data_IF_861873372633
#
_entry.id   IF_861873372633
#
_cell.length_a   1.000
_cell.length_b   1.000
_cell.length_c   1.000
_cell.angle_alpha   90.00
_cell.angle_beta   90.00
_cell.angle_gamma   90.00
#
_symmetry.space_group_name_H-M   'P 1'
#
loop_
_entity.id
_entity.type
_entity.pdbx_description
1 polymer ?
#
# COMPACT_ATOMS: atom_id res chain seq x y z
N UNK A 1 52.99 49.29 74.63
CA UNK A 1 52.16 47.85 74.76
C UNK A 1 51.54 48.47 74.01
N UNK A 2 51.11 47.26 73.03
CA UNK A 2 50.32 47.86 71.75
C UNK A 2 50.71 48.29 70.31
N UNK A 3 51.75 47.76 69.78
CA UNK A 3 52.15 47.65 68.41
C UNK A 3 52.73 46.88 67.80
N UNK A 4 51.51 45.59 67.47
CA UNK A 4 51.65 44.52 66.69
C UNK A 4 50.02 44.22 66.76
N UNK A 5 49.48 43.48 65.91
CA UNK A 5 48.50 43.36 64.83
C UNK A 5 47.67 44.32 64.35
N UNK A 6 48.28 44.49 63.00
CA UNK A 6 47.50 45.35 61.97
C UNK A 6 47.33 45.48 61.20
N UNK A 7 48.33 44.86 60.11
CA UNK A 7 49.73 44.49 59.07
C UNK A 7 48.88 43.29 58.12
N UNK A 8 48.11 42.50 58.55
CA UNK A 8 48.12 41.31 57.87
C UNK A 8 46.84 40.98 57.74
N UNK A 9 45.53 41.57 57.73
CA UNK A 9 44.32 41.61 57.53
C UNK A 9 43.47 42.78 56.61
N UNK A 10 44.73 43.31 56.25
CA UNK A 10 43.49 44.38 54.54
C UNK A 10 44.45 43.69 53.25
N UNK A 11 44.99 42.35 52.92
CA UNK A 11 45.40 42.60 51.86
C UNK A 11 44.88 41.03 51.35
N UNK A 12 43.81 40.11 52.68
CA UNK A 12 43.10 38.83 51.95
C UNK A 12 41.72 39.46 51.11
N UNK A 13 40.86 40.44 51.73
CA UNK A 13 39.60 40.55 51.18
C UNK A 13 39.12 41.00 49.64
N UNK A 14 39.79 41.63 49.00
CA UNK A 14 39.39 41.86 47.58
C UNK A 14 39.75 40.90 46.59
N UNK A 15 40.33 39.59 47.08
CA UNK A 15 40.70 39.06 45.97
C UNK A 15 39.50 37.97 46.44
N UNK A 16 39.40 37.44 47.51
CA UNK A 16 38.25 36.04 47.42
C UNK A 16 37.03 36.77 46.99
N UNK A 17 36.37 38.12 47.16
CA UNK A 17 35.03 38.75 46.69
C UNK A 17 34.81 38.69 45.36
N UNK A 18 36.21 39.06 44.34
CA UNK A 18 36.24 38.72 43.02
C UNK A 18 35.91 37.39 42.32
N UNK A 19 36.53 36.48 43.14
CA UNK A 19 36.33 34.93 42.78
C UNK A 19 35.11 34.70 43.47
N UNK A 20 34.06 34.81 44.47
CA UNK A 20 33.08 34.63 44.31
C UNK A 20 31.86 34.86 43.33
N UNK A 21 32.21 36.44 42.45
CA UNK A 21 31.34 37.30 41.71
C UNK A 21 31.52 36.80 40.44
N UNK A 22 32.47 35.64 39.84
CA UNK A 22 32.87 35.17 39.34
C UNK A 22 32.09 33.66 38.93
N UNK A 23 32.02 32.95 40.40
CA UNK A 23 31.39 31.40 39.69
C UNK A 23 29.79 31.76 40.08
N UNK A 24 29.01 32.33 40.16
CA UNK A 24 27.38 32.63 40.59
C UNK A 24 26.68 32.37 39.57
N UNK A 25 26.63 32.95 38.38
CA UNK A 25 25.88 32.81 37.21
C UNK A 25 25.86 32.31 35.73
N UNK A 26 26.83 30.97 36.01
CA UNK A 26 26.77 30.34 34.67
C UNK A 26 26.08 28.71 34.81
N UNK A 27 26.04 28.64 36.10
CA UNK A 27 25.21 27.10 36.98
C UNK A 27 23.92 27.17 36.06
N UNK A 28 23.21 27.99 35.57
CA UNK A 28 21.97 28.09 34.67
C UNK A 28 22.07 27.78 33.47
N UNK A 29 22.73 28.09 32.91
CA UNK A 29 23.30 27.69 31.39
C UNK A 29 24.10 26.81 31.12
N UNK A 30 24.85 26.56 32.08
CA UNK A 30 25.45 24.90 31.59
C UNK A 30 24.39 23.94 31.62
N UNK A 31 23.45 23.71 32.75
CA UNK A 31 22.52 22.85 32.64
C UNK A 31 21.57 22.33 31.69
N UNK A 32 21.40 23.97 31.37
CA UNK A 32 20.07 24.10 30.04
C UNK A 32 20.84 23.47 28.89
N UNK A 33 21.86 24.08 28.40
CA UNK A 33 23.09 23.20 27.76
C UNK A 33 23.16 21.79 27.09
N UNK A 34 23.22 21.09 28.69
CA UNK A 34 23.02 20.29 29.08
C UNK A 34 21.92 19.00 28.66
N UNK A 35 21.04 19.72 29.18
CA UNK A 35 19.71 19.18 28.93
C UNK A 35 19.01 19.72 26.90
N UNK A 36 19.46 20.45 26.56
CA UNK A 36 19.42 20.70 25.38
C UNK A 36 20.54 19.97 24.36
N UNK A 37 21.53 19.09 24.82
CA UNK A 37 22.90 18.11 24.40
C UNK A 37 22.06 16.85 24.49
N UNK A 38 20.80 16.64 25.79
CA UNK A 38 20.33 15.36 25.80
C UNK A 38 19.20 14.95 24.94
N UNK A 39 18.26 16.22 24.86
CA UNK A 39 16.97 16.29 23.62
C UNK A 39 17.67 16.35 22.16
N UNK A 40 18.81 16.89 22.03
CA UNK A 40 19.08 16.71 20.82
C UNK A 40 19.90 15.02 20.34
N UNK A 41 20.51 14.33 20.98
CA UNK A 41 20.89 13.37 21.27
C UNK A 41 18.92 12.47 20.80
N UNK A 42 18.62 12.23 21.82
CA UNK A 42 17.43 11.56 21.29
C UNK A 42 16.28 12.33 19.83
N UNK A 43 16.64 13.28 19.44
CA UNK A 43 16.17 13.82 18.03
C UNK A 43 16.86 13.04 17.04
N UNK A 44 18.22 12.88 17.49
CA UNK A 44 19.19 12.12 16.98
C UNK A 44 18.75 11.15 16.05
N UNK A 45 18.54 10.22 16.97
CA UNK A 45 18.18 8.70 17.47
C UNK A 45 16.91 8.43 16.46
N UNK A 46 15.89 9.01 16.67
CA UNK A 46 14.32 9.49 15.97
C UNK A 46 14.63 9.78 14.51
N UNK A 47 15.80 10.80 14.06
CA UNK A 47 15.95 10.97 12.62
C UNK A 47 16.97 9.90 12.08
N UNK A 48 17.63 8.83 12.80
CA UNK A 48 18.82 7.82 12.30
C UNK A 48 17.63 6.76 12.05
N UNK A 49 16.65 6.15 12.76
CA UNK A 49 15.91 5.26 12.88
C UNK A 49 14.08 5.82 11.24
N UNK A 50 14.08 6.98 11.30
CA UNK A 50 13.51 7.56 10.28
C UNK A 50 14.23 7.24 8.90
N UNK A 51 15.36 7.71 9.02
CA UNK A 51 16.09 7.53 7.56
C UNK A 51 15.97 5.86 7.00
N UNK A 52 16.36 5.42 8.22
CA UNK A 52 16.22 4.04 7.85
C UNK A 52 15.12 3.32 7.12
N UNK A 53 13.78 3.80 7.96
CA UNK A 53 12.79 3.76 7.36
C UNK A 53 12.02 4.23 6.20
N UNK A 54 13.03 5.40 5.59
CA UNK A 54 12.31 6.27 4.37
C UNK A 54 13.15 5.37 3.46
N UNK A 55 14.35 5.14 3.59
CA UNK A 55 14.81 4.17 2.88
C UNK A 55 14.57 2.91 2.03
N UNK A 56 13.88 2.09 3.43
CA UNK A 56 13.06 0.93 2.89
C UNK A 56 12.29 1.29 1.97
N UNK A 57 11.10 2.25 2.49
CA UNK A 57 9.58 2.62 1.67
C UNK A 57 10.39 3.02 0.48
N UNK A 58 11.60 3.74 -0.15
CA UNK A 58 11.74 3.77 -1.56
C UNK A 58 12.20 2.25 -2.11
N UNK A 59 12.79 1.68 -1.33
CA UNK A 59 13.55 0.36 -1.72
C UNK A 59 12.23 -0.30 -2.54
N UNK A 60 11.28 -0.26 -1.64
CA UNK A 60 10.18 -1.25 -2.22
C UNK A 60 9.15 -1.05 -3.42
N UNK A 61 9.13 0.23 -3.20
CA UNK A 61 8.73 1.53 -4.07
C UNK A 61 9.36 1.00 -5.76
N UNK A 62 10.49 1.62 -5.49
CA UNK A 62 12.09 1.31 -6.28
C UNK A 62 11.58 -0.43 -7.63
N UNK A 63 11.79 -1.40 -6.37
CA UNK A 63 11.14 -2.71 -6.94
C UNK A 63 10.04 -2.32 -8.00
N UNK A 64 8.74 -2.04 -7.09
CA UNK A 64 7.50 -1.92 -7.95
C UNK A 64 7.68 -1.53 -9.50
N UNK A 65 8.56 -0.06 -9.48
CA UNK A 65 8.71 0.65 -10.29
C UNK A 65 9.43 -0.13 -11.66
N UNK A 66 10.60 -0.40 -11.09
CA UNK A 66 11.67 -1.31 -11.87
C UNK A 66 11.21 -2.47 -12.56
N UNK A 67 10.97 -3.27 -11.65
CA UNK A 67 10.61 -4.81 -12.07
C UNK A 67 9.84 -5.09 -13.39
N UNK A 68 9.51 -5.27 -14.26
CA UNK A 68 9.26 -5.57 -15.73
C UNK A 68 7.98 -6.41 -15.33
N UNK A 69 7.59 -7.09 -14.53
CA UNK A 69 7.21 -8.37 -14.42
C UNK A 69 5.91 -8.34 -13.67
N UNK A 70 4.72 -7.82 -13.18
CA UNK A 70 3.20 -8.58 -12.94
C UNK A 70 3.51 -9.91 -11.77
N UNK A 71 4.10 -10.86 -12.40
CA UNK A 71 4.27 -12.11 -11.81
C UNK A 71 5.02 -12.33 -10.32
N UNK A 72 6.32 -11.90 -10.83
CA UNK A 72 7.45 -11.70 -10.03
C UNK A 72 7.27 -11.03 -8.59
N UNK A 73 6.49 -9.56 -9.06
CA UNK A 73 6.17 -8.69 -7.52
C UNK A 73 5.10 -9.55 -6.93
N UNK A 74 4.13 -10.08 -7.63
CA UNK A 74 2.90 -10.31 -7.28
C UNK A 74 2.79 -11.30 -5.85
N UNK A 75 3.55 -12.09 -5.97
CA UNK A 75 3.76 -13.51 -5.00
C UNK A 75 4.37 -13.01 -3.33
N UNK A 76 5.53 -11.91 -3.69
CA UNK A 76 6.06 -12.00 -2.90
C UNK A 76 6.58 -10.50 -2.33
N UNK A 77 6.42 -8.81 -2.97
CA UNK A 77 6.28 -7.73 -2.36
C UNK A 77 4.80 -7.12 -1.85
N UNK A 78 3.59 -8.13 -2.20
CA UNK A 78 2.67 -7.22 -1.86
C UNK A 78 2.39 -7.66 -0.41
N UNK A 79 3.06 -8.84 0.39
CA UNK A 79 3.06 -9.18 1.55
C UNK A 79 4.15 -8.35 2.30
N UNK A 80 5.20 -7.71 1.92
CA UNK A 80 6.52 -7.21 2.05
C UNK A 80 5.80 -5.64 2.18
N UNK A 81 4.63 -4.92 1.26
CA UNK A 81 4.54 -3.75 0.77
C UNK A 81 3.19 -3.76 2.51
N UNK A 82 2.20 -5.06 2.54
CA UNK A 82 1.43 -4.49 3.23
C UNK A 82 1.59 -4.51 5.26
N UNK A 83 2.79 -5.44 4.83
CA UNK A 83 3.46 -5.63 6.17
C UNK A 83 4.23 -4.49 7.06
N UNK A 84 5.05 -3.81 5.97
CA UNK A 84 5.91 -2.72 6.40
C UNK A 84 4.79 -1.10 6.78
N UNK A 85 3.31 -1.38 6.22
CA UNK A 85 2.96 -0.10 6.65
C UNK A 85 2.95 0.19 8.27
N UNK A 86 3.10 -0.97 8.54
CA UNK A 86 2.82 -0.61 10.37
C UNK A 86 4.08 0.22 11.02
N UNK A 87 5.65 -0.23 10.15
CA UNK A 87 6.92 -0.03 10.73
C UNK A 87 6.81 1.54 10.38
N UNK A 88 6.42 1.83 8.92
CA UNK A 88 6.29 2.59 8.71
C UNK A 88 5.44 3.54 9.29
N UNK A 89 4.34 3.68 9.46
CA UNK A 89 3.46 4.82 10.18
C UNK A 89 3.59 4.88 12.07
N UNK A 90 4.14 3.13 12.46
CA UNK A 90 5.09 3.60 13.65
C UNK A 90 6.33 4.63 13.60
N UNK A 91 7.17 4.76 12.31
CA UNK A 91 7.91 5.53 12.23
C UNK A 91 7.97 7.39 12.29
N UNK A 92 6.44 7.16 11.61
CA UNK A 92 5.83 8.39 11.17
C UNK A 92 5.31 9.00 13.07
N UNK A 93 5.25 8.65 12.96
CA UNK A 93 4.64 8.70 14.45
C UNK A 93 5.93 8.78 15.23
N UNK A 94 6.90 8.62 15.67
CA UNK A 94 8.49 8.34 16.35
C UNK A 94 8.75 9.91 15.49
N UNK A 95 8.77 10.42 14.66
CA UNK A 95 8.97 11.69 13.88
C UNK A 95 8.50 12.87 14.14
N UNK A 96 6.79 12.62 14.53
CA UNK A 96 6.43 13.71 15.24
C UNK A 96 6.02 14.18 16.24
N UNK A 97 6.85 13.15 17.14
CA UNK A 97 7.35 13.53 18.77
C UNK A 97 8.39 14.23 18.58
N UNK A 98 9.28 14.24 17.42
CA UNK A 98 10.51 15.62 17.74
C UNK A 98 9.94 17.02 17.45
N UNK A 99 8.94 16.98 16.93
CA UNK A 99 8.44 18.96 17.13
C UNK A 99 8.43 19.27 18.49
N UNK A 100 7.84 18.80 19.50
CA UNK A 100 7.70 18.77 20.64
C UNK A 100 9.29 18.63 21.54
N UNK A 101 9.82 18.25 21.17
CA UNK A 101 11.38 18.18 21.54
C UNK A 101 12.13 19.36 21.00
N UNK A 102 11.83 19.51 19.77
CA UNK A 102 12.50 20.90 19.16
C UNK A 102 11.60 22.10 19.79
N UNK A 103 10.68 22.28 20.03
CA UNK A 103 10.09 23.46 20.63
C UNK A 103 10.33 23.72 21.82
N UNK A 104 10.76 22.53 22.89
CA UNK A 104 11.25 22.27 24.04
C UNK A 104 12.75 23.09 23.93
N UNK A 105 13.37 22.32 23.28
CA UNK A 105 14.88 23.52 23.11
C UNK A 105 14.72 24.74 22.41
N UNK A 106 13.72 25.53 21.88
CA UNK A 106 13.37 26.27 21.32
C UNK A 106 13.16 27.77 22.70
N UNK A 107 12.40 26.63 23.79
CA UNK A 107 11.93 27.49 24.82
C UNK A 107 13.21 27.52 25.79
N UNK A 108 14.19 26.86 25.78
CA UNK A 108 15.67 27.03 26.85
C UNK A 108 16.18 28.58 26.66
N UNK A 109 16.49 28.83 27.28
CA UNK A 109 17.33 30.19 27.55
C UNK A 109 19.04 29.77 26.96
N UNK A 110 19.19 29.30 26.09
CA UNK A 110 20.00 29.08 25.38
C UNK A 110 21.10 29.82 24.78
N UNK A 111 22.24 29.77 24.19
CA UNK A 111 23.32 30.93 24.03
C UNK A 111 22.59 31.11 22.28
N UNK A 112 22.42 32.26 21.88
CA UNK A 112 21.94 32.29 20.51
C UNK A 112 22.86 31.90 19.49
N UNK A 113 24.37 31.74 19.72
CA UNK A 113 24.97 30.21 18.69
C UNK A 113 24.40 28.87 18.71
N UNK A 114 24.05 28.93 19.60
CA UNK A 114 22.78 27.36 19.75
C UNK A 114 22.32 27.37 19.07
N UNK A 115 20.85 28.33 19.32
CA UNK A 115 19.72 28.14 18.73
C UNK A 115 19.52 28.58 16.71
N UNK A 116 20.38 29.67 16.63
CA UNK A 116 21.03 30.19 15.31
C UNK A 116 21.62 29.13 14.19
N UNK A 117 22.44 28.20 14.73
CA UNK A 117 23.11 27.15 14.13
C UNK A 117 22.30 25.82 14.36
N UNK A 118 22.66 25.36 15.33
CA UNK A 118 22.35 23.77 15.63
C UNK A 118 20.81 23.09 15.88
N UNK A 119 20.05 24.40 16.73
CA UNK A 119 18.37 24.03 16.31
C UNK A 119 17.67 24.46 15.08
N UNK A 120 18.51 25.20 14.64
CA UNK A 120 17.78 25.60 13.24
C UNK A 120 18.08 24.66 12.15
N UNK A 121 19.24 24.01 12.56
CA UNK A 121 19.55 22.86 11.15
C UNK A 121 18.61 21.86 11.60
N UNK A 122 18.35 21.34 12.88
CA UNK A 122 17.16 20.48 13.70
C UNK A 122 16.20 20.52 13.25
N UNK A 123 15.81 21.60 13.37
CA UNK A 123 14.27 21.94 12.50
C UNK A 123 14.11 21.87 11.25
N UNK A 124 15.36 22.60 10.32
CA UNK A 124 15.50 21.95 9.01
C UNK A 124 15.20 20.63 8.45
N UNK A 125 16.36 19.86 9.05
CA UNK A 125 16.48 18.45 9.14
C UNK A 125 15.12 17.84 9.59
N UNK A 126 14.03 18.30 10.30
CA UNK A 126 13.09 17.63 10.75
C UNK A 126 11.80 17.93 9.65
N UNK A 127 12.04 19.13 9.09
CA UNK A 127 10.85 19.66 7.76
C UNK A 127 10.81 18.80 6.69
N UNK A 128 12.16 18.33 6.42
CA UNK A 128 12.70 17.83 5.44
C UNK A 128 12.47 16.42 5.29
N UNK A 129 12.36 15.47 6.25
CA UNK A 129 12.01 14.46 6.99
C UNK A 129 10.52 14.05 6.70
N UNK A 130 9.77 15.21 7.39
CA UNK A 130 8.16 15.20 7.07
C UNK A 130 7.95 15.34 5.72
N UNK A 131 8.41 16.30 4.99
CA UNK A 131 7.96 16.18 3.69
C UNK A 131 8.72 14.74 3.02
N UNK A 132 9.66 14.45 3.39
CA UNK A 132 10.58 12.78 2.72
C UNK A 132 9.39 11.76 2.81
N UNK A 133 8.71 11.49 4.14
CA UNK A 133 7.61 10.81 4.30
C UNK A 133 6.39 10.87 3.94
N UNK A 134 5.81 12.23 3.33
CA UNK A 134 4.88 12.45 2.51
C UNK A 134 4.84 11.37 1.16
N UNK A 135 6.06 12.04 0.45
CA UNK A 135 6.92 11.43 -0.68
C UNK A 135 6.36 9.86 -0.62
N UNK A 136 7.19 9.76 0.04
CA UNK A 136 7.52 7.87 0.59
C UNK A 136 5.89 7.38 0.65
N UNK A 137 5.36 7.60 1.40
CA UNK A 137 4.15 7.31 1.75
C UNK A 137 2.97 7.06 0.51
N UNK A 138 3.53 7.86 -0.21
CA UNK A 138 2.53 8.06 -2.26
C UNK A 138 3.36 7.30 -2.51
N UNK A 139 4.23 6.76 -2.43
CA UNK A 139 5.61 6.12 -3.55
C UNK A 139 5.06 4.55 -3.08
N UNK A 140 4.55 4.39 -1.65
CA UNK A 140 4.26 3.25 -1.35
C UNK A 140 2.73 2.91 -1.51
N UNK A 141 2.01 3.65 -1.37
CA UNK A 141 0.32 3.99 -2.01
C UNK A 141 0.32 3.51 -2.98
N UNK A 142 0.83 4.15 -4.24
CA UNK A 142 0.50 3.56 -5.82
C UNK A 142 1.48 2.97 -5.63
N UNK A 143 2.45 2.43 -5.28
CA UNK A 143 2.93 1.04 -5.77
C UNK A 143 2.37 -0.07 -5.12
N UNK A 144 1.61 -0.06 -4.37
CA UNK A 144 0.51 -1.02 -3.23
C UNK A 144 -0.66 -1.13 -4.37
N UNK A 145 -1.22 0.02 -4.84
CA UNK A 145 -2.52 -0.06 -5.69
C UNK A 145 -2.06 -0.72 -7.32
N UNK A 146 -0.79 -0.46 -7.55
CA UNK A 146 -0.51 -0.98 -8.95
C UNK A 146 -0.41 -2.42 -8.37
N UNK A 147 0.24 -2.79 -7.83
CA UNK A 147 0.54 -4.50 -7.56
C UNK A 147 -0.50 -4.77 -6.90
N UNK A 148 -1.61 -4.14 -6.39
CA UNK A 148 -3.05 -4.87 -6.05
C UNK A 148 -3.75 -5.14 -7.37
N UNK A 149 -3.84 -4.12 -8.36
CA UNK A 149 -5.01 -4.04 -9.73
C UNK A 149 -4.04 -5.30 -10.88
N UNK A 150 -2.74 -5.04 -10.35
CA UNK A 150 -2.02 -6.49 -11.13
C UNK A 150 -2.41 -7.99 -10.86
N UNK A 151 -2.38 -8.45 -9.33
CA UNK A 151 -2.81 -8.74 -8.81
C UNK A 151 -3.89 -9.54 -9.27
N UNK A 152 -5.34 -8.75 -9.32
CA UNK A 152 -6.63 -8.66 -9.38
C UNK A 152 -6.82 -9.20 -10.80
N UNK A 153 -6.15 -8.30 -11.90
CA UNK A 153 -5.81 -8.64 -13.33
C UNK A 153 -5.34 -10.54 -13.38
N UNK A 154 -4.28 -10.80 -12.45
CA UNK A 154 -3.62 -12.35 -13.33
C UNK A 154 -4.62 -13.54 -12.38
N UNK A 155 -5.31 -13.04 -11.04
CA UNK A 155 -6.56 -13.85 -11.00
C UNK A 155 -7.92 -13.94 -11.08
N UNK A 156 -8.21 -12.77 -11.81
CA UNK A 156 -8.98 -12.16 -12.67
C UNK A 156 -9.26 -13.42 -13.82
N UNK A 157 -8.21 -13.44 -14.79
CA UNK A 157 -7.90 -13.47 -16.11
C UNK A 157 -7.67 -15.46 -15.76
N UNK A 158 -7.13 -15.69 -14.89
CA UNK A 158 -6.94 -17.15 -14.67
C UNK A 158 -8.36 -18.01 -14.56
N UNK A 159 -8.79 -17.10 -13.43
CA UNK A 159 -10.83 -17.63 -13.26
C UNK A 159 -11.29 -17.61 -13.99
N UNK A 160 -11.63 -16.67 -15.45
CA UNK A 160 -11.67 -17.03 -16.21
C UNK A 160 -11.72 -17.81 -17.31
N UNK A 161 -9.85 -18.30 -17.59
CA UNK A 161 -9.97 -19.40 -18.21
C UNK A 161 -10.37 -21.01 -17.68
N UNK A 162 -10.46 -21.10 -15.92
CA UNK A 162 -11.16 -22.26 -15.36
C UNK A 162 -13.08 -22.03 -15.55
N UNK A 163 -13.28 -20.97 -15.72
CA UNK A 163 -14.49 -20.99 -16.53
C UNK A 163 -14.56 -21.22 -18.02
N UNK A 164 -14.36 -20.90 -18.49
CA UNK A 164 -13.76 -21.36 -20.06
C UNK A 164 -13.51 -22.73 -19.82
N UNK A 165 -13.06 -23.79 -19.14
CA UNK A 165 -12.72 -25.41 -19.19
C UNK A 165 -13.78 -25.72 -18.94
N UNK A 166 -14.82 -25.21 -17.94
CA UNK A 166 -16.33 -25.58 -17.20
C UNK A 166 -17.32 -25.81 -18.41
N UNK A 167 -17.35 -24.56 -19.40
CA UNK A 167 -18.26 -24.50 -19.66
C UNK A 167 -18.79 -25.53 -20.99
N UNK A 168 -17.80 -26.02 -21.83
CA UNK A 168 -17.86 -27.43 -23.03
C UNK A 168 -18.77 -28.37 -21.70
N UNK A 169 -17.90 -28.96 -20.43
CA UNK A 169 -18.46 -29.73 -19.39
C UNK A 169 -20.16 -29.48 -19.43
N UNK A 170 -20.47 -28.27 -18.95
CA UNK A 170 -22.17 -27.87 -18.43
C UNK A 170 -22.73 -27.73 -19.83
N UNK A 171 -22.29 -27.71 -20.76
CA UNK A 171 -23.10 -28.07 -21.97
C UNK A 171 -23.38 -28.48 -22.14
N UNK A 172 -22.34 -30.18 -22.39
CA UNK A 172 -22.39 -31.32 -22.81
C UNK A 172 -23.68 -32.29 -21.96
N UNK A 173 -23.28 -32.29 -20.67
CA UNK A 173 -24.21 -32.64 -19.51
C UNK A 173 -25.78 -32.84 -19.90
N UNK A 174 -26.35 -33.85 -20.58
CA UNK A 174 -27.97 -33.97 -20.66
C UNK A 174 -28.29 -34.48 -19.50
N UNK A 175 -29.48 -34.03 -19.03
CA UNK A 175 -30.19 -34.12 -17.71
C UNK A 175 -31.05 -35.08 -17.85
N UNK A 176 -30.94 -36.04 -17.48
CA UNK A 176 -31.93 -37.65 -17.94
C UNK A 176 -32.32 -38.11 -16.42
N UNK A 177 -31.67 -37.93 -15.20
CA UNK A 177 -31.85 -38.91 -14.11
C UNK A 177 -31.10 -37.90 -12.81
N UNK A 178 -31.38 -38.45 -11.91
CA UNK A 178 -30.44 -37.61 -10.75
C UNK A 178 -28.95 -37.40 -10.24
N UNK A 179 -28.10 -38.64 -11.38
CA UNK A 179 -26.80 -38.41 -11.27
C UNK A 179 -26.31 -37.02 -12.26
N UNK A 180 -26.68 -37.30 -13.53
CA UNK A 180 -26.92 -36.06 -14.47
C UNK A 180 -27.12 -34.88 -14.13
N UNK A 181 -28.38 -34.63 -13.27
CA UNK A 181 -29.13 -33.13 -12.41
C UNK A 181 -27.74 -32.44 -11.28
N UNK A 182 -26.90 -33.87 -10.92
CA UNK A 182 -26.25 -33.00 -9.69
C UNK A 182 -24.64 -32.95 -10.14
N UNK A 183 -24.43 -33.55 -11.89
CA UNK A 183 -23.71 -33.30 -11.93
C UNK A 183 -23.37 -31.54 -12.84
N UNK A 184 -24.57 -31.42 -13.44
CA UNK A 184 -24.77 -30.09 -14.36
C UNK A 184 -25.03 -29.00 -13.15
N UNK A 185 -25.78 -29.50 -11.55
CA UNK A 185 -25.38 -28.54 -10.58
C UNK A 185 -24.20 -27.97 -9.97
N UNK A 186 -23.20 -29.10 -10.19
CA UNK A 186 -22.08 -29.35 -9.06
C UNK A 186 -21.16 -28.14 -10.21
N UNK A 187 -21.36 -28.57 -11.49
CA UNK A 187 -20.40 -27.75 -11.97
C UNK A 187 -20.69 -26.32 -12.28
N UNK A 188 -21.51 -26.03 -12.75
CA UNK A 188 -22.84 -24.69 -12.69
C UNK A 188 -22.24 -23.83 -11.34
N UNK A 189 -22.37 -24.15 -10.45
CA UNK A 189 -21.95 -23.86 -8.23
C UNK A 189 -20.55 -23.47 -8.73
N UNK A 190 -20.06 -24.23 -9.43
CA UNK A 190 -18.71 -23.92 -9.60
C UNK A 190 -18.07 -22.41 -10.74
N UNK A 191 -18.62 -22.64 -11.41
CA UNK A 191 -18.85 -21.48 -12.57
C UNK A 191 -18.96 -20.07 -11.65
N UNK A 192 -20.18 -20.54 -11.00
CA UNK A 192 -21.32 -18.92 -10.40
C UNK A 192 -19.78 -18.52 -9.01
N UNK A 193 -19.30 -19.57 -8.73
CA UNK A 193 -18.24 -19.20 -7.39
C UNK A 193 -17.10 -18.77 -8.27
N UNK A 194 -16.55 -19.20 -9.13
CA UNK A 194 -15.21 -18.41 -9.87
C UNK A 194 -15.53 -17.14 -10.55
N UNK A 195 -16.89 -17.17 -11.13
CA UNK A 195 -17.25 -16.14 -11.65
C UNK A 195 -17.66 -14.89 -10.88
N UNK A 196 -17.77 -14.98 -9.36
CA UNK A 196 -18.24 -13.93 -8.16
C UNK A 196 -16.37 -13.60 -8.05
N UNK A 197 -15.72 -14.47 -8.22
CA UNK A 197 -14.37 -14.03 -7.32
C UNK A 197 -14.03 -13.16 -8.69
N UNK A 198 -13.88 -13.31 -9.76
CA UNK A 198 -13.41 -12.92 -11.23
C UNK A 198 -14.05 -11.64 -11.26
N UNK A 199 -15.39 -11.25 -11.08
CA UNK A 199 -16.25 -10.57 -11.15
C UNK A 199 -15.39 -9.16 -10.38
N UNK A 200 -15.44 -9.25 -8.61
CA UNK A 200 -14.64 -8.74 -7.73
C UNK A 200 -13.19 -8.33 -8.33
N UNK A 201 -12.27 -9.54 -8.78
CA UNK A 201 -11.02 -8.89 -8.82
C UNK A 201 -10.56 -8.40 -10.06
N UNK A 202 -11.52 -8.15 -11.23
CA UNK A 202 -11.59 -6.95 -12.28
C UNK A 202 -11.98 -5.73 -11.76
N UNK A 203 -12.98 -5.98 -11.12
CA UNK A 203 -13.62 -4.42 -10.50
C UNK A 203 -12.34 -3.95 -9.42
N UNK A 204 -12.18 -4.99 -8.81
CA UNK A 204 -11.04 -4.09 -7.67
C UNK A 204 -9.71 -3.70 -8.73
N UNK A 205 -9.04 -4.71 -9.16
CA UNK A 205 -8.24 -3.80 -10.61
C UNK A 205 -8.44 -2.70 -11.33
N UNK A 206 -9.44 -2.11 -11.80
CA UNK A 206 -10.00 -0.81 -12.22
C UNK A 206 -9.99 0.41 -10.99
N UNK A 207 -10.31 -0.04 -9.70
CA UNK A 207 -10.12 1.26 -9.24
C UNK A 207 -9.53 1.42 -8.34
N UNK A 208 -8.25 0.12 -8.30
CA UNK A 208 -7.20 0.40 -7.72
C UNK A 208 -6.40 1.35 -8.48
N UNK A 209 -6.11 1.51 -9.51
CA UNK A 209 -5.14 2.59 -10.34
C UNK A 209 -5.68 3.08 -11.58
N UNK A 210 -6.19 3.85 -12.15
CA UNK A 210 -6.54 4.84 -12.79
C UNK A 210 -5.89 4.50 -14.58
N UNK A 211 -5.22 3.25 -14.49
CA UNK A 211 -4.61 2.97 -15.80
C UNK A 211 -5.62 2.55 -16.51
N UNK A 212 -5.44 2.83 -18.21
CA UNK A 212 -6.79 2.53 -19.10
C UNK A 212 -6.47 1.07 -19.44
N UNK A 213 -6.09 0.32 -19.01
CA UNK A 213 -6.05 -1.37 -19.19
C UNK A 213 -6.92 -1.81 -18.55
N UNK A 214 -6.66 -1.19 -16.47
CA UNK A 214 -7.66 -1.82 -15.72
C UNK A 214 -9.10 -1.43 -15.99
N UNK A 215 -9.28 -0.32 -16.53
CA UNK A 215 -10.49 0.17 -16.59
C UNK A 215 -11.18 -0.63 -17.56
N UNK A 216 -10.69 -0.72 -18.72
CA UNK A 216 -11.31 -1.39 -19.78
C UNK A 216 -11.54 -3.22 -19.37
N UNK A 217 -10.91 -3.73 -18.51
CA UNK A 217 -11.02 -4.84 -17.44
C UNK A 217 -12.17 -4.82 -16.92
N UNK A 218 -12.35 -3.91 -16.17
CA UNK A 218 -13.52 -3.65 -15.01
C UNK A 218 -15.05 -3.46 -16.27
N UNK A 219 -15.05 -2.82 -17.05
CA UNK A 219 -16.04 -2.89 -17.91
C UNK A 219 -16.37 -4.51 -18.39
N UNK A 220 -15.17 -5.47 -18.67
CA UNK A 220 -15.28 -6.48 -18.99
C UNK A 220 -16.27 -7.50 -17.37
N UNK A 221 -16.03 -6.68 -16.38
CA UNK A 221 -16.36 -7.27 -15.37
C UNK A 221 -18.11 -7.37 -15.41
N UNK A 222 -18.80 -6.68 -15.90
CA UNK A 222 -20.23 -6.45 -16.44
C UNK A 222 -19.92 -7.81 -17.22
N UNK A 223 -19.73 -8.28 -17.94
CA UNK A 223 -19.99 -9.40 -18.56
C UNK A 223 -19.97 -10.49 -17.64
N UNK A 224 -19.05 -10.91 -17.26
CA UNK A 224 -18.99 -11.76 -16.43
C UNK A 224 -20.07 -12.00 -15.25
N UNK A 225 -21.29 -10.71 -15.12
CA UNK A 225 -22.25 -11.08 -14.48
C UNK A 225 -22.97 -11.29 -15.04
N UNK A 226 -23.08 -11.49 -16.73
CA UNK A 226 -24.31 -12.23 -17.66
C UNK A 226 -24.39 -13.42 -17.50
N UNK A 227 -22.72 -14.26 -17.13
CA UNK A 227 -22.24 -15.13 -17.42
C UNK A 227 -22.66 -15.91 -16.06
N UNK A 228 -22.09 -15.49 -14.63
CA UNK A 228 -22.96 -15.78 -13.57
C UNK A 228 -24.36 -16.10 -13.66
N UNK A 229 -25.07 -14.67 -13.96
CA UNK A 229 -26.82 -14.88 -14.23
C UNK A 229 -27.52 -15.84 -14.82
N UNK A 230 -26.40 -16.37 -15.74
CA UNK A 230 -26.72 -17.61 -16.35
C UNK A 230 -26.48 -18.72 -15.86
N UNK A 231 -25.70 -18.81 -15.48
CA UNK A 231 -24.79 -19.97 -14.29
C UNK A 231 -25.87 -20.31 -13.45
N UNK A 232 -25.83 -19.21 -12.49
CA UNK A 232 -26.98 -18.98 -11.48
C UNK A 232 -28.58 -19.60 -11.78
N UNK A 233 -28.93 -19.46 -13.16
CA UNK A 233 -30.48 -19.90 -13.33
C UNK A 233 -30.02 -21.20 -13.97
N UNK A 234 -29.01 -21.95 -14.69
CA UNK A 234 -28.81 -23.42 -14.66
C UNK A 234 -28.40 -23.89 -13.43
N UNK A 235 -28.24 -23.28 -12.43
CA UNK A 235 -27.34 -24.27 -11.26
C UNK A 235 -29.30 -24.04 -10.03
N UNK A 236 -29.48 -22.92 -10.06
CA UNK A 236 -31.27 -22.78 -9.37
C UNK A 236 -32.29 -23.90 -10.13
N UNK A 237 -32.44 -23.96 -11.49
CA UNK A 237 -33.28 -25.13 -12.20
C UNK A 237 -32.67 -26.28 -12.05
N UNK A 238 -31.22 -26.60 -11.56
CA UNK A 238 -30.81 -28.31 -11.41
C UNK A 238 -30.70 -28.27 -10.10
N UNK A 239 -31.26 -27.69 -9.29
CA UNK A 239 -31.65 -27.94 -7.95
C UNK A 239 -33.41 -28.42 -7.66
N UNK A 240 -33.83 -27.47 -8.18
CA UNK A 240 -35.34 -27.50 -8.54
C UNK A 240 -35.69 -28.97 -9.08
N UNK A 241 -34.93 -29.48 -10.08
CA UNK A 241 -35.14 -30.61 -10.81
C UNK A 241 -34.77 -32.04 -9.65
N UNK A 242 -33.34 -32.02 -9.08
CA UNK A 242 -33.04 -32.64 -7.98
C UNK A 242 -33.97 -33.16 -6.90
N UNK A 243 -34.95 -31.72 -6.21
CA UNK A 243 -35.88 -32.18 -5.55
C UNK A 243 -37.11 -32.66 -6.27
N UNK A 244 -37.51 -32.44 -7.37
CA UNK A 244 -38.38 -33.01 -8.14
C UNK A 244 -38.42 -34.42 -8.30
N UNK A 245 -37.05 -34.88 -8.69
CA UNK A 245 -36.74 -36.01 -9.19
C UNK A 245 -36.78 -36.95 -7.52
N UNK A 246 -36.61 -36.35 -6.73
CA UNK A 246 -36.36 -36.92 -5.07
C UNK A 246 -37.61 -37.37 -4.98
N UNK A 247 -38.62 -36.60 -5.15
CA UNK A 247 -40.02 -36.02 -4.31
C UNK A 247 -41.02 -36.66 -5.21
N UNK A 248 -40.43 -37.51 -6.65
CA UNK A 248 -41.49 -38.18 -7.45
C UNK A 248 -42.41 -37.17 -7.73
N UNK A 249 -42.24 -35.71 -8.44
CA UNK A 249 -43.09 -34.57 -8.86
C UNK A 249 -42.64 -34.62 -9.78
N UNK A 250 -43.69 -35.15 -10.84
CA UNK A 250 -43.99 -34.85 -12.24
C UNK A 250 -43.91 -33.70 -12.93
N UNK A 251 -44.50 -32.43 -12.09
CA UNK A 251 -44.56 -31.12 -12.77
C UNK A 251 -43.18 -31.05 -12.71
N UNK A 252 -42.77 -30.78 -11.36
CA UNK A 252 -41.53 -29.85 -11.03
C UNK A 252 -40.53 -30.78 -12.14
N UNK A 253 -40.31 -31.75 -12.17
CA UNK A 253 -39.63 -32.38 -13.47
C UNK A 253 -39.69 -31.60 -14.67
N UNK A 254 -41.06 -32.01 -14.93
CA UNK A 254 -41.01 -31.23 -16.54
C UNK A 254 -40.43 -29.66 -16.47
N UNK A 255 -41.27 -29.29 -15.30
CA UNK A 255 -40.92 -27.57 -15.65
C UNK A 255 -39.18 -27.04 -15.51
N UNK A 256 -38.40 -28.09 -14.39
CA UNK A 256 -36.95 -27.46 -14.71
C UNK A 256 -36.39 -28.10 -15.77
N UNK A 257 -36.90 -29.64 -16.05
CA UNK A 257 -35.74 -30.11 -17.66
C UNK A 257 -36.19 -29.15 -18.58
N UNK A 258 -37.57 -28.35 -19.04
CA UNK A 258 -37.28 -27.35 -19.83
C UNK A 258 -36.66 -25.98 -19.27
N UNK A 259 -36.57 -25.65 -18.55
CA UNK A 259 -35.67 -24.34 -18.25
C UNK A 259 -34.50 -24.40 -18.34
N UNK A 260 -33.86 -25.59 -17.99
CA UNK A 260 -32.33 -25.99 -18.06
C UNK A 260 -31.75 -25.44 -19.80
N UNK A 261 -32.52 -25.97 -20.72
CA UNK A 261 -31.82 -26.29 -22.13
C UNK A 261 -31.76 -24.50 -22.25
N UNK A 262 -32.85 -23.53 -21.94
CA UNK A 262 -33.22 -22.21 -22.56
C UNK A 262 -32.19 -21.15 -21.56
N UNK A 263 -31.82 -21.69 -20.55
CA UNK A 263 -30.37 -21.02 -19.39
C UNK A 263 -29.50 -21.78 -20.12
N UNK A 264 -29.28 -23.17 -20.81
CA UNK A 264 -27.80 -23.28 -20.86
C UNK A 264 -27.68 -22.41 -22.48
N UNK A 265 -28.70 -22.29 -23.43
CA UNK A 265 -28.51 -21.58 -24.09
C UNK A 265 -28.25 -19.63 -23.95
N UNK A 266 -28.90 -19.23 -22.73
CA UNK A 266 -28.13 -18.22 -22.29
C UNK A 266 -26.87 -17.49 -21.61
N UNK A 267 -26.41 -19.12 -21.15
CA UNK A 267 -25.21 -19.14 -20.84
C UNK A 267 -24.03 -18.74 -21.73
N UNK A 268 -24.46 -19.42 -23.04
CA UNK A 268 -23.92 -19.97 -24.58
C UNK A 268 -23.61 -17.93 -24.82
N UNK A 269 -24.79 -17.34 -25.12
CA UNK A 269 -24.63 -16.09 -25.77
C UNK A 269 -23.78 -14.78 -24.62
N UNK A 270 -24.10 -15.69 -23.13
CA UNK A 270 -23.29 -14.34 -22.27
C UNK A 270 -21.92 -14.32 -22.38
N UNK A 271 -21.28 -15.92 -22.85
CA UNK A 271 -19.79 -15.94 -23.13
C UNK A 271 -19.57 -15.32 -24.49
N UNK A 272 -20.49 -15.48 -25.37
CA UNK A 272 -20.16 -14.81 -26.08
C UNK A 272 -20.10 -13.04 -26.31
N UNK A 273 -20.88 -12.91 -25.50
CA UNK A 273 -20.99 -11.27 -25.51
C UNK A 273 -19.30 -11.12 -24.52
N UNK A 274 -19.20 -11.76 -23.78
CA UNK A 274 -17.75 -11.63 -23.27
C UNK A 274 -16.73 -11.98 -23.80
N UNK A 275 -16.66 -12.70 -24.70
CA UNK A 275 -15.39 -12.88 -25.37
C UNK A 275 -15.28 -11.56 -26.51
N UNK A 276 -16.29 -11.09 -27.24
CA UNK A 276 -16.21 -10.44 -27.94
C UNK A 276 -16.07 -8.57 -27.57
N UNK A 277 -16.55 -8.33 -26.17
CA UNK A 277 -16.27 -7.18 -25.18
C UNK A 277 -14.64 -7.42 -24.86
N UNK A 278 -14.13 -8.36 -24.20
CA UNK A 278 -13.04 -8.89 -23.92
C UNK A 278 -11.74 -7.93 -24.46
N UNK A 279 -10.88 -7.48 -23.60
CA UNK A 279 -9.78 -6.31 -24.15
C UNK A 279 -8.90 -7.21 -24.26
N UNK A 280 -9.01 -7.71 -25.59
CA UNK A 280 -7.73 -8.78 -27.07
C UNK A 280 -6.61 -7.73 -27.60
N UNK A 281 -7.00 -6.86 -27.34
CA UNK A 281 -5.49 -5.78 -27.67
C UNK A 281 -4.63 -5.67 -26.50
N UNK A 282 -5.12 -5.34 -25.42
CA UNK A 282 -4.70 -4.94 -24.36
C UNK A 282 -4.33 -6.86 -23.68
N UNK A 283 -4.78 -7.84 -24.15
CA UNK A 283 -4.32 -9.06 -23.35
C UNK A 283 -4.01 -10.27 -24.85
N UNK A 284 -3.44 -10.75 -24.55
CA UNK A 284 -2.68 -11.74 -26.06
C UNK A 284 -3.09 -13.19 -25.74
N UNK A 285 -2.64 -14.14 -26.71
CA UNK A 285 -3.56 -15.58 -26.42
C UNK A 285 -2.90 -16.17 -25.49
N UNK A 286 -2.02 -16.26 -24.57
CA UNK A 286 -1.40 -16.84 -23.49
C UNK A 286 -1.85 -16.10 -21.99
N UNK A 287 -2.79 -15.15 -22.45
CA UNK A 287 -3.25 -14.51 -20.86
C UNK A 287 -2.35 -13.07 -20.47
N UNK A 288 -1.41 -12.96 -21.65
CA UNK A 288 -0.23 -11.59 -21.18
C UNK A 288 -0.88 -10.43 -20.96
N UNK A 289 0.03 -9.64 -20.51
CA UNK A 289 -0.39 -8.31 -20.81
C UNK A 289 0.42 -7.60 -22.31
N UNK A 290 -0.50 -7.53 -23.47
CA UNK A 290 0.39 -7.32 -24.47
C UNK A 290 1.37 -5.82 -24.18
N UNK A 291 1.93 -5.20 -25.76
CA UNK A 291 2.68 -4.64 -25.40
C UNK A 291 2.51 -3.00 -24.90
N UNK A 292 0.61 -3.29 -25.53
CA UNK A 292 0.49 -2.08 -25.82
C UNK A 292 -0.30 -1.61 -24.23
N UNK A 293 -0.72 -2.71 -23.59
CA UNK A 293 -1.24 -2.63 -21.75
C UNK A 293 -0.24 -2.24 -20.92
N UNK A 294 0.96 -2.90 -21.63
CA UNK A 294 2.54 -2.85 -20.88
C UNK A 294 2.81 -1.19 -20.68
N UNK A 295 2.65 -0.43 -22.29
CA UNK A 295 2.76 0.83 -22.32
C UNK A 295 2.29 1.89 -21.25
N UNK A 296 0.78 1.31 -21.28
CA UNK A 296 -0.45 2.36 -20.89
C UNK A 296 0.38 2.28 -19.05
N UNK A 297 0.37 1.09 -18.65
CA UNK A 297 0.91 0.78 -17.26
C UNK A 297 2.52 2.09 -16.83
N UNK A 298 3.34 1.93 -17.86
CA UNK A 298 4.88 1.93 -17.97
C UNK A 298 4.33 3.82 -18.29
N UNK A 299 3.60 4.46 -18.74
CA UNK A 299 3.51 5.60 -18.61
C UNK A 299 2.15 6.09 -17.34
N UNK A 300 1.62 5.41 -17.30
CA UNK A 300 1.31 5.68 -15.71
C UNK A 300 2.06 5.90 -14.61
N UNK A 301 3.29 4.99 -14.51
CA UNK A 301 4.20 5.04 -13.63
C UNK A 301 5.41 6.32 -13.74
N UNK A 302 5.46 6.67 -14.74
CA UNK A 302 6.29 7.75 -15.26
C UNK A 302 5.29 8.78 -15.08
N UNK A 303 3.99 9.01 -14.97
CA UNK A 303 3.16 9.78 -14.45
C UNK A 303 3.10 10.09 -13.57
N UNK A 304 3.05 8.91 -12.06
CA UNK A 304 2.23 9.08 -10.82
C UNK A 304 4.05 8.81 -9.52
N UNK A 305 4.69 7.77 -10.47
CA UNK A 305 5.79 7.17 -9.36
C UNK A 305 7.12 8.65 -9.62
N UNK A 306 7.48 8.55 -10.70
CA UNK A 306 8.76 8.52 -11.09
C UNK A 306 8.65 10.12 -10.45
N UNK A 307 7.98 11.41 -10.57
CA UNK A 307 8.28 12.68 -9.80
C UNK A 307 8.35 12.58 -8.46
N UNK A 308 7.85 11.58 -7.52
CA UNK A 308 8.26 11.32 -6.02
C UNK A 308 8.86 11.17 -5.98
N UNK A 309 9.74 9.84 -6.85
CA UNK A 309 11.17 9.79 -6.26
C UNK A 309 12.23 10.98 -6.44
N UNK A 310 12.11 12.10 -7.82
CA UNK A 310 12.93 13.08 -7.87
C UNK A 310 12.65 14.14 -6.35
N UNK A 311 11.25 14.22 -6.28
CA UNK A 311 11.20 14.64 -5.01
C UNK A 311 11.87 14.38 -3.70
N UNK A 312 11.90 13.09 -3.66
CA UNK A 312 12.12 12.02 -2.16
C UNK A 312 14.02 12.40 -2.35
N UNK A 313 14.36 11.53 -3.41
CA UNK A 313 15.71 12.50 -3.56
C UNK A 313 15.99 13.60 -3.40
N UNK A 314 15.58 14.81 -3.85
CA UNK A 314 16.14 16.52 -2.70
C UNK A 314 15.68 16.31 -1.52
N UNK A 315 14.67 15.69 -1.45
CA UNK A 315 14.13 15.84 0.38
C UNK A 315 15.72 15.07 0.87
N UNK A 316 16.24 13.50 0.64
CA UNK A 316 17.37 13.37 1.29
C UNK A 316 18.45 13.74 1.03
N UNK A 317 18.82 14.56 -0.31
CA UNK A 317 19.77 15.77 -0.52
C UNK A 317 19.63 16.84 0.96
N UNK A 318 18.55 17.56 0.96
CA UNK A 318 18.56 18.63 1.45
C UNK A 318 18.92 17.83 3.30
N UNK A 319 18.58 17.11 3.82
CA UNK A 319 18.75 16.26 4.45
C UNK A 319 20.08 15.75 4.91
N UNK A 320 20.79 15.69 4.05
CA UNK A 320 22.60 15.86 3.94
C UNK A 320 23.52 16.82 3.70
N UNK A 321 22.04 17.51 3.45
CA UNK A 321 23.48 19.01 3.61
C UNK A 321 22.61 20.02 5.00
N UNK A 322 22.01 19.18 5.73
CA UNK A 322 22.43 19.77 7.34
C UNK A 322 23.46 19.53 8.06
N UNK A 323 23.94 17.96 7.86
CA UNK A 323 24.91 17.57 8.73
C UNK A 323 24.41 16.71 9.34
N UNK A 324 23.02 16.52 9.61
CA UNK A 324 21.89 16.14 10.76
C UNK A 324 21.77 14.39 9.95
N UNK A 325 22.88 14.15 9.32
CA UNK A 325 22.74 12.62 8.72
C UNK A 325 24.30 11.71 9.33
N UNK A 326 23.69 10.74 9.33
CA UNK A 326 25.11 9.30 9.11
C UNK A 326 26.46 9.94 8.51
#
# INVERSE_FOLDING_TARGET
MFRVISRVLKGFIPIMLVLFLLTGCSIPVYHQTSLAEAKAGEIKETFDKTDETLLEAKDISEKVYDDALVSKIMEGNLEDIVGFEESFYAGKGELENVSGKIDEMNAMRLPSSYKNGYVANLTKAYDARIAAFENAEALLSNSKDLASALVGYDSGINRMTQIGDKLPIVLEIEVSDLESAKALEKETVAIVKDGKICESEFSNAGIAVDVPVFQELSESAHDVREVIAAADSIAFSSTGLLESLEKEDSWGILEYSMQIPVFKEMLVEAMVDYVENFPVDLVDENNDLTTKAQNQIEDWKSEHMAPLFVTFDEKQKEIENTGLQI
#
